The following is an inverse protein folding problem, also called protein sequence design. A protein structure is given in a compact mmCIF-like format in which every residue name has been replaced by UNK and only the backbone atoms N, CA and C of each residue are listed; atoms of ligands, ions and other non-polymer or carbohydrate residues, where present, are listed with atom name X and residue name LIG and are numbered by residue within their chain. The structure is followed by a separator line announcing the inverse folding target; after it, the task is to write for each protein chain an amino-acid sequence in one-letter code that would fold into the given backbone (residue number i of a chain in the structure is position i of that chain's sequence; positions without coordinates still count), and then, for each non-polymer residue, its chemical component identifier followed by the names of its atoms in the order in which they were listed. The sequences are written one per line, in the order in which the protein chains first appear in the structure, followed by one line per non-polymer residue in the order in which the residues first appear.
data_IF_687236522733
#
_entry.id   IF_687236522733
#
_cell.length_a   1.000
_cell.length_b   1.000
_cell.length_c   1.000
_cell.angle_alpha   90.00
_cell.angle_beta   90.00
_cell.angle_gamma   90.00
#
_symmetry.space_group_name_H-M   'P 1'
#
loop_
_entity.id
_entity.type
_entity.pdbx_description
1 polymer ?
#
# COMPACT_ATOMS: atom_id res chain seq x y z
N UNK A 1 -1.10 7.06 -5.26
CA UNK A 1 -0.98 6.06 -3.86
C UNK A 1 -1.65 4.82 -5.21
N UNK A 2 -0.50 3.74 -4.71
CA UNK A 2 -1.11 2.50 -5.43
C UNK A 2 -1.32 1.32 -4.27
N UNK A 3 -2.08 0.74 -4.13
CA UNK A 3 -2.43 -0.64 -3.30
C UNK A 3 -1.84 -1.43 -3.23
N UNK A 4 -0.73 -2.11 -2.63
CA UNK A 4 0.11 -2.79 -2.17
C UNK A 4 0.02 -3.79 -1.39
N UNK A 5 -0.42 -4.76 -1.31
CA UNK A 5 -0.62 -6.05 -0.19
C UNK A 5 0.46 -6.78 -0.26
N UNK A 6 1.18 -6.81 -0.84
CA UNK A 6 2.30 -7.95 -0.78
C UNK A 6 3.22 -6.87 0.15
N UNK A 7 3.51 -5.71 0.89
CA UNK A 7 4.07 -5.19 1.92
C UNK A 7 3.96 -5.68 2.88
N UNK A 8 2.81 -6.24 3.55
CA UNK A 8 2.78 -7.33 4.56
C UNK A 8 2.79 -8.65 4.89
N UNK A 9 3.64 -8.85 3.77
CA UNK A 9 4.09 -10.22 3.53
C UNK A 9 4.91 -10.93 4.54
N UNK A 10 4.94 -12.14 5.41
CA UNK A 10 5.89 -12.39 6.20
C UNK A 10 6.77 -13.36 5.11
N UNK A 11 8.20 -13.15 5.13
CA UNK A 11 8.83 -13.60 4.37
C UNK A 11 9.58 -14.36 5.05
N UNK A 12 10.17 -15.27 6.57
CA UNK A 12 10.82 -15.40 7.06
C UNK A 12 11.48 -16.80 6.75
N UNK A 13 9.99 -17.71 6.46
CA UNK A 13 10.16 -19.05 6.14
C UNK A 13 9.94 -19.81 4.89
N UNK A 14 10.42 -20.36 4.18
CA UNK A 14 10.37 -21.01 2.80
C UNK A 14 10.88 -20.18 1.72
N UNK A 15 9.98 -20.54 0.72
CA UNK A 15 10.17 -19.47 -0.46
C UNK A 15 8.89 -19.14 -0.84
N UNK A 16 7.89 -19.40 0.07
CA UNK A 16 6.40 -19.05 -0.54
C UNK A 16 6.10 -18.07 0.55
N UNK A 17 5.66 -16.31 0.44
CA UNK A 17 5.25 -15.81 1.24
C UNK A 17 4.17 -15.90 1.97
N UNK A 18 3.61 -15.22 3.21
CA UNK A 18 2.52 -15.44 3.99
C UNK A 18 1.90 -14.51 3.98
N UNK A 19 0.55 -14.07 3.76
CA UNK A 19 0.02 -12.54 3.64
C UNK A 19 -1.22 -12.55 5.38
N UNK A 20 -0.71 -13.66 6.08
CA UNK A 20 -2.23 -14.19 7.34
C UNK A 20 -1.89 -12.66 7.72
N UNK A 21 -0.85 -11.90 8.23
CA UNK A 21 -1.01 -10.74 9.01
C UNK A 21 -1.62 -9.24 8.08
N UNK A 22 -1.98 -9.79 6.96
CA UNK A 22 -2.86 -8.26 6.48
C UNK A 22 -4.43 -8.30 6.66
N UNK A 23 -4.90 -7.12 6.68
CA UNK A 23 -6.35 -6.77 6.61
C UNK A 23 -7.36 -7.79 5.74
N UNK A 24 -8.47 -8.13 6.12
CA UNK A 24 -9.26 -8.49 4.77
C UNK A 24 -9.80 -7.86 3.67
N UNK A 25 -10.18 -8.53 2.29
CA UNK A 25 -9.83 -7.90 1.23
C UNK A 25 -10.93 -6.33 1.15
N UNK A 26 -12.35 -6.62 2.17
CA UNK A 26 -13.36 -5.43 2.40
C UNK A 26 -12.54 -4.28 2.97
N UNK A 27 -11.85 -4.52 4.32
CA UNK A 27 -11.71 -3.49 5.30
C UNK A 27 -9.96 -3.25 4.69
N UNK A 28 -9.66 -3.59 3.56
CA UNK A 28 -8.03 -3.25 2.93
C UNK A 28 -8.62 -2.32 1.94
N UNK A 29 -9.85 -2.28 0.92
CA UNK A 29 -10.59 -1.58 -0.21
C UNK A 29 -10.93 -0.03 0.60
N UNK A 30 -11.60 -0.48 2.12
CA UNK A 30 -11.95 0.50 2.60
C UNK A 30 -11.03 1.44 3.28
N UNK A 31 -9.55 1.22 3.95
CA UNK A 31 -8.80 1.65 4.40
C UNK A 31 -8.14 2.31 3.03
N UNK A 32 -7.99 1.51 1.99
CA UNK A 32 -7.38 2.37 1.02
C UNK A 32 -8.42 3.63 0.28
N UNK A 33 -9.50 3.34 0.24
CA UNK A 33 -10.74 4.58 -0.29
C UNK A 33 -10.43 5.58 0.94
N UNK A 34 -9.88 5.30 1.76
CA UNK A 34 -10.14 6.42 3.08
C UNK A 34 -8.94 6.87 3.05
N UNK A 35 -7.72 6.13 2.80
CA UNK A 35 -6.28 6.74 2.57
C UNK A 35 -6.39 7.98 1.70
N UNK A 36 -7.17 7.59 0.11
CA UNK A 36 -7.15 8.41 -1.11
C UNK A 36 -7.98 9.69 -0.69
N UNK A 37 -8.98 9.56 -0.38
CA UNK A 37 -9.54 10.76 0.26
C UNK A 37 -8.98 11.68 1.58
N UNK A 38 -8.37 11.63 2.42
CA UNK A 38 -7.31 11.66 3.43
C UNK A 38 -6.11 12.60 2.46
N UNK A 39 -5.63 11.68 1.42
CA UNK A 39 -4.26 12.39 1.03
C UNK A 39 -4.82 13.98 -0.29
N UNK A 40 -6.31 13.28 -0.86
CA UNK A 40 -6.97 14.69 -1.37
C UNK A 40 -6.82 15.45 -0.96
N UNK A 41 -7.41 15.44 0.79
CA UNK A 41 -7.58 16.88 1.05
C UNK A 41 -6.55 17.40 1.42
N UNK A 42 -5.16 16.61 2.22
CA UNK A 42 -4.03 17.46 2.18
C UNK A 42 -3.14 17.94 1.48
N UNK A 43 -3.23 17.46 0.37
CA UNK A 43 -2.03 17.98 -0.96
C UNK A 43 -3.05 17.81 -2.19
N UNK A 44 -2.52 18.28 -3.36
CA UNK A 44 -3.64 18.76 -4.25
C UNK A 44 -2.77 17.72 -5.01
N UNK A 45 -3.52 17.01 -6.14
CA UNK A 45 -3.60 16.20 -7.68
C UNK A 45 -3.32 14.72 -7.05
N UNK A 46 -3.28 14.20 -6.23
CA UNK A 46 -2.99 13.04 -5.84
C UNK A 46 -3.25 12.11 -6.59
N UNK A 47 -2.84 11.64 -7.39
CA UNK A 47 -3.20 10.59 -7.89
C UNK A 47 -3.13 8.97 -7.87
N UNK A 48 -4.18 7.88 -8.32
CA UNK A 48 -4.22 6.97 -7.55
C UNK A 48 -4.48 5.57 -8.23
N UNK A 49 -4.22 4.36 -8.25
CA UNK A 49 -4.13 2.92 -8.79
C UNK A 49 -5.79 2.66 -8.54
N UNK A 50 -5.96 1.44 -9.09
CA UNK A 50 -7.23 1.21 -8.57
C UNK A 50 -7.20 -0.84 -8.00
N UNK A 51 -7.95 -0.48 -6.83
CA UNK A 51 -7.91 -1.72 -5.93
C UNK A 51 -8.59 -2.85 -6.35
N UNK A 52 -7.68 -3.56 -6.21
CA UNK A 52 -7.59 -5.22 -6.88
C UNK A 52 -7.38 -5.31 -8.21
N UNK A 53 -7.08 -4.13 -9.10
CA UNK A 53 -6.72 -4.74 -10.29
C UNK A 53 -5.56 -4.68 -10.58
N UNK A 54 -5.06 -5.39 -11.81
CA UNK A 54 -3.70 -5.70 -12.15
C UNK A 54 -3.21 -4.68 -12.81
N UNK A 55 -2.14 -4.14 -12.06
CA UNK A 55 -1.66 -2.84 -12.65
C UNK A 55 -0.12 -2.81 -13.10
N UNK A 56 0.44 -2.03 -14.28
CA UNK A 56 1.68 -2.45 -14.41
C UNK A 56 1.82 -0.28 -14.06
N UNK A 57 2.72 -0.65 -12.94
CA UNK A 57 3.31 1.28 -12.38
C UNK A 57 4.65 1.31 -12.58
N UNK A 58 4.70 2.42 -13.65
CA UNK A 58 6.15 2.72 -14.39
C UNK A 58 6.66 3.75 -13.45
N UNK A 59 7.57 4.14 -12.77
CA UNK A 59 8.53 5.25 -12.16
C UNK A 59 10.01 5.35 -12.54
N UNK A 60 10.37 6.63 -12.70
CA UNK A 60 11.67 7.13 -12.18
C UNK A 60 12.08 7.26 -10.98
N UNK A 61 12.62 6.11 -10.35
CA UNK A 61 13.55 7.12 -9.20
C UNK A 61 14.81 7.49 -9.05
N UNK A 62 14.20 8.93 -9.15
CA UNK A 62 14.88 9.80 -9.22
C UNK A 62 16.07 10.47 -7.91
N UNK A 63 17.49 10.23 -7.77
CA UNK A 63 18.11 9.56 -6.95
C UNK A 63 19.35 8.28 -6.68
N UNK A 64 18.31 7.02 -6.55
CA UNK A 64 17.30 6.45 -5.91
C UNK A 64 17.05 7.10 -4.51
N UNK A 65 15.87 7.42 -3.95
CA UNK A 65 15.35 7.32 -2.51
C UNK A 65 14.71 6.42 -2.58
N UNK A 66 14.50 5.73 -1.22
CA UNK A 66 13.42 4.89 -0.61
C UNK A 66 13.30 4.78 0.81
N UNK A 67 11.77 5.16 1.22
CA UNK A 67 11.94 4.84 3.01
C UNK A 67 10.98 3.91 3.04
N UNK A 68 10.92 3.28 4.04
CA UNK A 68 9.68 2.21 4.41
C UNK A 68 9.63 2.87 5.82
N UNK A 69 8.02 3.11 6.14
CA UNK A 69 7.45 3.82 7.19
C UNK A 69 6.32 2.88 7.02
N UNK A 70 5.76 2.85 8.21
CA UNK A 70 4.79 1.77 9.24
C UNK A 70 4.35 2.74 10.52
N UNK A 71 3.09 2.43 10.37
CA UNK A 71 2.46 2.94 12.03
C UNK A 71 1.71 1.99 12.85
N UNK A 72 2.69 2.00 13.59
CA UNK A 72 2.50 0.77 14.96
C UNK A 72 0.87 1.03 15.05
N UNK A 73 0.28 0.38 16.11
CA UNK A 73 -0.74 0.30 17.01
C UNK A 73 -0.93 1.54 17.79
N UNK A 74 -2.40 2.34 17.81
CA UNK A 74 -2.37 3.63 18.30
C UNK A 74 -2.08 3.15 19.88
N UNK A 75 -1.35 3.70 20.32
CA UNK A 75 -1.25 3.69 22.57
C UNK A 75 -2.20 4.25 22.85
#
# INVERSE_FOLDING_TARGET
LVPQFTLVADTRTGTRPDFGAGAKPDVARWLFEYMTVRANRQHPDVACGIFGANMQVSLTNDGPVTFWLEVGPAS
#
